data_IF_556332529547
#
_entry.id   IF_556332529547
#
_cell.length_a   1.000
_cell.length_b   1.000
_cell.length_c   1.000
_cell.angle_alpha   90.00
_cell.angle_beta   90.00
_cell.angle_gamma   90.00
#
_symmetry.space_group_name_H-M   'P 1'
#
loop_
_entity.id
_entity.type
_entity.pdbx_description
1 polymer ?
#
# COMPACT_ATOMS: atom_id res chain seq x y z
N UNK A 1 -7.29 21.66 47.79
CA UNK A 1 -6.34 21.82 46.86
C UNK A 1 -5.93 20.08 46.67
N UNK A 2 -5.86 19.96 48.21
CA UNK A 2 -5.31 18.32 48.70
C UNK A 2 -6.13 16.94 47.34
N UNK A 3 -7.17 17.36 47.25
CA UNK A 3 -8.01 16.47 45.96
C UNK A 3 -7.34 16.45 44.97
N UNK A 4 -7.06 17.69 43.90
CA UNK A 4 -6.03 18.02 42.90
C UNK A 4 -4.62 17.65 42.90
N UNK A 5 -4.06 17.33 44.29
CA UNK A 5 -2.49 16.84 44.37
C UNK A 5 -3.45 15.40 44.83
N UNK A 6 -4.19 14.97 45.28
CA UNK A 6 -3.92 13.61 45.19
C UNK A 6 -4.70 13.03 43.91
N UNK A 7 -5.69 13.64 42.89
CA UNK A 7 -5.53 13.29 41.59
C UNK A 7 -4.31 13.53 40.76
N UNK A 8 -3.36 14.21 40.88
CA UNK A 8 -2.11 14.13 39.94
C UNK A 8 -1.02 13.02 40.38
N UNK A 9 -1.21 12.19 41.95
CA UNK A 9 -0.13 11.60 42.59
C UNK A 9 -0.87 10.19 41.48
N UNK A 10 -2.23 9.80 41.65
CA UNK A 10 -2.92 8.79 41.05
C UNK A 10 -2.79 8.81 39.31
N UNK A 11 -2.53 10.00 38.64
CA UNK A 11 -2.60 10.04 37.16
C UNK A 11 -0.81 10.17 36.84
N UNK A 12 0.05 10.46 38.11
CA UNK A 12 1.66 10.08 37.51
C UNK A 12 1.75 8.36 37.28
N UNK A 13 1.22 7.93 38.61
CA UNK A 13 1.52 6.46 39.14
C UNK A 13 1.04 5.64 37.60
N UNK A 14 -0.11 6.17 37.05
CA UNK A 14 -0.46 5.60 36.01
C UNK A 14 0.18 5.68 34.59
N UNK A 15 0.39 7.15 34.08
CA UNK A 15 1.61 7.27 33.56
C UNK A 15 2.80 6.74 33.79
N UNK A 16 3.80 6.60 34.84
CA UNK A 16 4.43 5.40 35.07
C UNK A 16 4.23 4.01 34.49
N UNK A 17 3.22 3.23 34.92
CA UNK A 17 3.23 1.85 34.62
C UNK A 17 2.58 2.18 32.84
N UNK A 18 2.09 2.92 32.14
CA UNK A 18 1.98 2.49 30.64
C UNK A 18 3.22 2.81 30.08
N UNK A 19 4.32 4.08 30.46
CA UNK A 19 5.40 4.17 30.06
C UNK A 19 6.23 2.77 29.95
N UNK A 20 6.51 2.09 31.00
CA UNK A 20 6.83 0.81 31.46
C UNK A 20 5.98 -0.30 30.25
N UNK A 21 5.73 -0.40 30.30
CA UNK A 21 4.33 -1.17 29.30
C UNK A 21 4.28 -1.11 28.12
N UNK A 22 4.98 0.43 27.79
CA UNK A 22 5.52 1.13 26.24
C UNK A 22 6.66 0.59 25.97
N UNK A 23 7.71 0.63 26.80
CA UNK A 23 8.87 0.46 27.05
C UNK A 23 9.53 -1.07 26.34
N UNK A 24 8.51 -1.86 27.78
CA UNK A 24 8.55 -3.39 27.19
C UNK A 24 7.83 -3.87 25.36
N UNK A 25 6.91 -3.17 25.10
CA UNK A 25 6.61 -3.19 23.55
C UNK A 25 7.63 -2.95 22.69
N UNK A 26 7.95 -1.95 22.83
CA UNK A 26 9.42 -1.52 22.11
C UNK A 26 10.28 -2.30 21.67
N UNK A 27 10.54 -3.24 23.05
CA UNK A 27 11.81 -4.23 22.97
C UNK A 27 11.54 -5.14 22.67
N UNK A 28 10.29 -5.59 21.84
CA UNK A 28 9.67 -6.88 21.53
C UNK A 28 10.59 -7.65 20.36
N UNK A 29 11.11 -8.71 19.69
CA UNK A 29 11.69 -9.10 18.66
C UNK A 29 10.64 -8.41 17.48
N UNK A 30 11.49 -7.67 16.32
CA UNK A 30 9.99 -7.76 15.20
C UNK A 30 9.14 -6.21 15.81
N UNK A 31 9.31 -5.14 16.56
CA UNK A 31 8.97 -4.21 16.56
C UNK A 31 9.01 -2.96 15.84
N UNK A 32 10.80 -2.94 15.56
CA UNK A 32 11.03 -1.95 14.23
C UNK A 32 10.60 -2.56 12.90
N UNK A 33 10.85 -3.77 12.75
CA UNK A 33 10.28 -4.07 11.13
C UNK A 33 8.49 -3.75 11.26
N UNK A 34 7.56 -4.13 11.80
CA UNK A 34 6.26 -4.32 12.14
C UNK A 34 6.18 -2.47 11.56
N UNK A 35 6.98 -1.77 13.05
CA UNK A 35 6.63 0.03 12.97
C UNK A 35 7.29 0.43 11.45
N UNK A 36 7.71 0.07 11.05
CA UNK A 36 8.62 0.30 9.60
C UNK A 36 7.76 0.43 8.36
N UNK A 37 6.96 -0.88 8.61
CA UNK A 37 5.73 -1.32 7.43
C UNK A 37 4.70 -0.59 7.87
N UNK A 38 4.06 -0.53 9.36
CA UNK A 38 3.14 0.47 9.07
C UNK A 38 3.38 1.93 8.76
N UNK A 39 4.41 2.01 9.00
CA UNK A 39 5.36 3.93 8.00
C UNK A 39 5.19 3.86 6.94
N UNK A 40 5.72 2.54 6.12
CA UNK A 40 5.54 2.70 4.76
C UNK A 40 4.48 2.38 4.04
N UNK A 41 3.37 1.55 4.60
CA UNK A 41 1.86 1.50 4.32
C UNK A 41 1.00 2.64 4.11
N UNK A 42 1.83 3.35 5.51
CA UNK A 42 0.72 4.97 5.48
C UNK A 42 1.10 5.76 4.63
N UNK A 43 2.61 5.85 4.21
CA UNK A 43 2.80 6.63 3.19
C UNK A 43 2.28 6.28 2.02
N UNK A 44 2.98 4.96 1.44
CA UNK A 44 1.95 4.50 0.36
C UNK A 44 0.71 4.87 0.32
N UNK A 45 -0.31 4.43 1.12
CA UNK A 45 -1.76 4.61 1.37
C UNK A 45 -1.60 6.56 1.19
N UNK A 46 -1.32 7.05 1.62
CA UNK A 46 -1.27 8.47 1.63
C UNK A 46 -0.63 9.07 0.13
N UNK A 47 -0.17 8.21 -0.33
CA UNK A 47 0.31 9.12 -1.61
C UNK A 47 -0.37 9.79 -2.54
N UNK A 48 -0.25 10.76 -3.16
CA UNK A 48 -1.24 11.48 -4.48
C UNK A 48 -0.66 10.74 -5.45
N UNK A 49 0.12 9.81 -5.56
CA UNK A 49 0.69 9.17 -6.81
C UNK A 49 -0.47 8.05 -7.11
N UNK A 50 -1.07 7.38 -7.58
CA UNK A 50 -1.44 6.15 -7.89
C UNK A 50 -0.64 5.03 -8.02
N UNK A 51 -0.64 4.18 -6.87
CA UNK A 51 0.52 2.91 -6.37
C UNK A 51 -0.63 1.77 -6.48
N UNK A 52 0.10 0.70 -6.98
CA UNK A 52 -0.40 -0.38 -7.59
C UNK A 52 0.63 -1.64 -7.29
N UNK A 53 -0.04 -2.87 -6.31
CA UNK A 53 0.86 -3.99 -6.72
C UNK A 53 -0.01 -4.93 -7.01
N UNK A 54 0.64 -5.80 -8.12
CA UNK A 54 -0.08 -6.94 -8.87
C UNK A 54 0.67 -8.31 -8.33
N UNK A 55 0.22 -9.53 -8.79
CA UNK A 55 0.78 -10.45 -8.67
C UNK A 55 1.44 -10.67 -10.34
N UNK A 56 2.03 -12.07 -10.98
CA UNK A 56 2.11 -12.38 -12.21
C UNK A 56 1.09 -12.53 -13.42
N UNK A 57 0.15 -12.30 -12.58
CA UNK A 57 -1.04 -12.93 -13.60
C UNK A 57 -2.14 -11.29 -13.83
N UNK A 58 -1.35 -10.53 -12.78
CA UNK A 58 -1.62 -9.09 -13.00
C UNK A 58 -3.40 -9.25 -12.01
N UNK A 59 -3.72 -9.96 -11.47
CA UNK A 59 -4.74 -9.57 -9.54
C UNK A 59 -3.77 -8.64 -8.98
N UNK A 60 -4.42 -7.59 -8.57
CA UNK A 60 -4.14 -6.45 -7.59
C UNK A 60 -3.80 -7.01 -6.39
N UNK A 61 -2.92 -7.23 -5.64
CA UNK A 61 -2.94 -7.56 -4.65
C UNK A 61 -2.80 -5.97 -3.45
N UNK A 62 -2.69 -4.81 -4.31
CA UNK A 62 -2.74 -3.82 -3.15
C UNK A 62 -2.94 -2.33 -4.32
N UNK A 63 -3.91 -1.73 -4.13
CA UNK A 63 -4.35 -0.25 -4.42
C UNK A 63 -4.21 0.86 -3.57
N UNK A 64 -3.55 1.87 -3.54
CA UNK A 64 -4.10 3.19 -2.36
C UNK A 64 -5.11 3.82 -2.91
N UNK A 65 -5.34 4.47 -1.87
CA UNK A 65 -6.39 4.97 -2.39
C UNK A 65 -6.58 6.27 -3.48
N UNK A 66 -5.35 6.93 -4.00
CA UNK A 66 -5.22 7.33 -5.24
C UNK A 66 -5.60 6.97 -6.49
N UNK A 67 -5.33 5.39 -6.40
CA UNK A 67 -5.21 4.46 -7.67
C UNK A 67 -7.06 4.46 -7.54
N UNK A 68 -7.53 4.09 -6.89
CA UNK A 68 -8.82 3.68 -6.41
C UNK A 68 -9.62 4.94 -6.71
N UNK A 69 -9.37 6.70 -6.62
CA UNK A 69 -9.73 7.77 -6.73
C UNK A 69 -9.40 8.17 -8.72
N UNK A 70 -8.52 7.86 -9.07
CA UNK A 70 -8.19 7.30 -10.33
C UNK A 70 -9.45 6.54 -11.19
N UNK A 71 -9.97 5.60 -10.73
CA UNK A 71 -10.95 4.91 -11.58
C UNK A 71 -12.17 5.05 -10.95
N UNK A 72 -12.64 5.67 -10.06
CA UNK A 72 -13.87 6.16 -9.61
C UNK A 72 -14.44 4.51 -9.30
N UNK A 73 -13.18 3.89 -8.53
CA UNK A 73 -13.86 2.67 -7.58
C UNK A 73 -13.32 2.63 -6.38
N UNK A 74 -13.79 1.95 -5.65
CA UNK A 74 -13.83 1.56 -4.05
C UNK A 74 -12.85 0.63 -4.09
N UNK A 75 -11.55 -0.19 -2.28
CA UNK A 75 -10.82 -0.81 -2.23
C UNK A 75 -11.37 -2.22 -2.31
N UNK A 76 -12.90 -2.65 -2.18
CA UNK A 76 -13.04 -3.48 -2.09
C UNK A 76 -13.50 -4.08 -3.44
N UNK A 77 -13.81 -3.05 -4.55
CA UNK A 77 -14.12 -3.05 -6.10
C UNK A 77 -12.51 -3.53 -6.84
N UNK A 78 -11.41 -3.70 -6.00
CA UNK A 78 -10.05 -3.20 -6.67
C UNK A 78 -9.48 -4.28 -6.20
N UNK A 79 -9.14 -4.20 -4.74
CA UNK A 79 -7.91 -5.87 -4.07
C UNK A 79 -8.89 -7.08 -4.93
N UNK A 80 -7.49 -7.99 -5.01
CA UNK A 80 -8.05 -9.02 -5.80
C UNK A 80 -8.55 -9.07 -7.22
N UNK A 81 -9.11 -8.24 -7.55
CA UNK A 81 -9.14 -7.68 -9.17
C UNK A 81 -8.31 -7.91 -9.92
N UNK A 82 -9.05 -8.14 -11.15
CA UNK A 82 -7.40 -8.59 -12.24
C UNK A 82 -7.29 -7.32 -12.86
N UNK A 83 -6.31 -6.88 -13.59
CA UNK A 83 -6.34 -5.36 -13.98
C UNK A 83 -7.45 -4.96 -15.57
N UNK A 84 -7.17 -6.69 -16.13
CA UNK A 84 -8.34 -6.34 -17.06
C UNK A 84 -9.46 -5.89 -16.92
N UNK A 85 -10.35 -6.04 -16.28
CA UNK A 85 -11.22 -4.96 -15.60
C UNK A 85 -11.28 -3.82 -15.63
N UNK A 86 -10.24 -3.42 -15.41
CA UNK A 86 -9.67 -1.72 -15.43
C UNK A 86 -8.92 -1.54 -17.13
N UNK A 87 -8.81 -1.96 -17.98
CA UNK A 87 -8.26 -1.97 -19.29
C UNK A 87 -8.99 -2.82 -20.22
N UNK A 88 -8.67 -2.23 -21.78
CA UNK A 88 -8.78 -3.04 -22.84
C UNK A 88 -8.04 -4.08 -22.98
N UNK A 89 -8.06 -4.84 -24.21
CA UNK A 89 -7.70 -6.20 -24.94
C UNK A 89 -6.07 -5.62 -25.04
N UNK A 90 -6.24 -4.77 -26.07
CA UNK A 90 -4.40 -4.21 -26.40
C UNK A 90 -3.72 -3.87 -24.99
N UNK A 91 -4.00 -2.96 -24.31
CA UNK A 91 -3.21 -2.57 -23.16
C UNK A 91 -3.31 -3.64 -21.92
N UNK A 92 -4.46 -4.42 -22.20
CA UNK A 92 -3.72 -5.49 -21.06
C UNK A 92 -2.92 -6.33 -21.49
N UNK A 93 -2.55 -6.27 -22.75
CA UNK A 93 -1.12 -7.41 -23.19
C UNK A 93 -0.07 -6.38 -23.46
N UNK A 94 0.49 -5.27 -23.28
CA UNK A 94 0.82 -4.31 -22.51
C UNK A 94 1.43 -4.69 -21.17
N UNK A 95 0.68 -4.34 -20.28
CA UNK A 95 0.47 -4.83 -18.76
C UNK A 95 1.69 -6.19 -18.94
N UNK A 96 1.13 -7.28 -19.78
CA UNK A 96 1.64 -8.89 -19.80
C UNK A 96 3.15 -8.90 -20.14
N UNK A 97 2.93 -7.80 -21.23
CA UNK A 97 4.78 -7.56 -21.65
C UNK A 97 5.39 -7.13 -20.49
N UNK A 98 5.16 -6.05 -19.99
CA UNK A 98 5.86 -5.12 -18.68
C UNK A 98 5.80 -6.32 -17.75
N UNK A 99 5.14 -7.27 -17.01
CA UNK A 99 5.38 -8.12 -16.19
C UNK A 99 6.39 -9.21 -16.62
N UNK A 100 6.43 -9.80 -18.21
CA UNK A 100 7.55 -10.57 -17.92
C UNK A 100 9.38 -9.57 -17.84
N UNK A 101 9.21 -8.14 -18.61
CA UNK A 101 9.78 -7.74 -18.11
C UNK A 101 10.52 -7.54 -16.23
N UNK A 102 9.36 -7.36 -15.91
CA UNK A 102 9.66 -7.52 -14.44
C UNK A 102 9.66 -9.34 -13.97
N UNK A 103 9.39 -10.17 -14.44
CA UNK A 103 9.88 -11.67 -14.18
C UNK A 103 12.00 -11.93 -14.14
N UNK A 104 12.29 -10.97 -15.42
CA UNK A 104 13.28 -10.93 -15.29
C UNK A 104 14.39 -9.33 -14.63
N UNK A 105 13.53 -8.97 -13.34
CA UNK A 105 14.31 -7.95 -12.68
C UNK A 105 14.56 -6.81 -13.57
N UNK A 106 13.38 -6.85 -14.59
CA UNK A 106 13.96 -5.43 -15.62
C UNK A 106 12.88 -4.21 -15.14
N UNK A 107 13.06 -3.12 -14.73
CA UNK A 107 11.76 -1.77 -14.22
C UNK A 107 11.18 -1.48 -15.79
N UNK A 108 10.72 -1.14 -16.14
CA UNK A 108 9.99 -0.23 -17.10
C UNK A 108 9.33 1.53 -16.89
N UNK A 109 9.68 2.06 -17.80
CA UNK A 109 8.78 3.32 -17.86
C UNK A 109 7.64 3.17 -19.27
N UNK A 110 6.54 2.88 -19.11
CA UNK A 110 5.40 3.17 -20.28
C UNK A 110 4.40 4.14 -19.58
N UNK A 111 3.54 4.19 -21.30
CA UNK A 111 2.34 4.41 -21.35
C UNK A 111 0.96 3.50 -21.54
N UNK A 112 -0.24 3.59 -21.49
CA UNK A 112 -1.12 3.16 -21.41
C UNK A 112 -2.74 3.58 -20.92
N UNK A 113 -3.68 2.83 -21.10
CA UNK A 113 -4.83 3.38 -21.21
C UNK A 113 -5.24 2.49 -19.95
N UNK A 114 -6.20 3.20 -18.91
CA UNK A 114 -6.97 2.35 -17.96
C UNK A 114 -8.35 3.11 -18.39
N UNK A 115 -9.14 2.28 -17.26
CA UNK A 115 -11.00 2.48 -18.12
C UNK A 115 -11.60 2.44 -16.43
N UNK A 116 -12.05 3.28 -16.33
CA UNK A 116 -12.79 3.93 -15.12
C UNK A 116 -14.12 3.21 -15.02
N UNK A 117 -14.48 3.17 -13.20
CA UNK A 117 -15.85 2.75 -13.95
C UNK A 117 -17.19 3.22 -14.34
N UNK A 118 -17.09 4.28 -15.04
CA UNK A 118 -18.08 5.06 -15.71
C UNK A 118 -17.66 4.75 -17.40
N UNK A 119 -16.45 3.66 -17.86
CA UNK A 119 -16.13 3.60 -19.28
C UNK A 119 -15.41 4.67 -19.47
N UNK A 120 -14.83 5.11 -18.75
CA UNK A 120 -14.03 6.65 -19.37
C UNK A 120 -12.68 6.14 -19.45
N UNK A 121 -11.62 6.56 -20.73
CA UNK A 121 -10.58 6.13 -20.71
C UNK A 121 -9.66 7.37 -20.44
N UNK A 122 -8.56 6.69 -19.50
CA UNK A 122 -7.62 7.25 -18.55
C UNK A 122 -6.10 7.13 -19.32
N UNK A 123 -5.53 7.90 -20.11
CA UNK A 123 -4.29 7.88 -20.39
C UNK A 123 -3.17 8.11 -18.99
N UNK A 124 -2.61 7.12 -18.93
CA UNK A 124 -1.47 6.97 -18.00
C UNK A 124 -0.09 6.67 -18.56
N UNK A 125 0.83 6.98 -17.63
CA UNK A 125 2.21 6.61 -17.65
C UNK A 125 2.66 5.87 -16.61
N UNK A 126 3.25 4.74 -16.95
CA UNK A 126 3.57 3.79 -15.49
C UNK A 126 4.58 3.75 -15.26
N UNK A 127 5.33 3.93 -14.13
CA UNK A 127 6.23 3.68 -13.62
C UNK A 127 6.55 2.16 -13.43
N UNK A 128 6.63 1.11 -13.62
CA UNK A 128 6.52 -0.46 -12.59
C UNK A 128 8.37 -1.00 -12.62
N UNK A 129 7.84 -1.48 -11.29
CA UNK A 129 9.74 -2.24 -10.68
C UNK A 129 8.88 -3.61 -10.14
N UNK A 130 10.16 -4.69 -10.21
CA UNK A 130 9.78 -5.99 -9.59
C UNK A 130 9.95 -5.68 -8.11
N UNK A 131 9.13 -6.45 -7.62
CA UNK A 131 9.41 -6.34 -5.97
C UNK A 131 9.65 -7.72 -5.72
N UNK A 132 10.77 -8.60 -5.66
CA UNK A 132 10.84 -9.74 -5.40
C UNK A 132 11.07 -10.24 -4.04
N UNK A 133 10.55 -10.82 -3.71
CA UNK A 133 10.87 -11.39 -2.27
C UNK A 133 12.34 -11.79 -2.40
N UNK A 134 12.58 -11.80 -0.54
CA UNK A 134 13.77 -12.57 -0.48
C UNK A 134 13.84 -14.14 -0.76
N UNK A 135 13.13 -14.48 -0.92
CA UNK A 135 12.79 -15.90 -1.95
C UNK A 135 13.18 -15.82 -3.71
N UNK A 136 13.32 -14.88 -4.05
CA UNK A 136 13.66 -14.24 -5.86
C UNK A 136 12.45 -14.62 -6.21
N UNK A 137 11.08 -14.52 -5.90
CA UNK A 137 9.87 -15.00 -6.20
C UNK A 137 9.09 -13.59 -6.61
#
# INVERSE_FOLDING_TARGET
MENQINDLIYENHRLKEEIERLRKYISLPGYEKRALIEIYSKFAERSLSPILLSDELENIIYANEAFCRLLNVTKEETNGKNLRQFTDREEFSTYQVNTQLRKKGIASLFQSILIDNNGNKIPVQISASPLLSDEGK
#
